data_IF_579578452352
#
_entry.id   IF_579578452352
#
_cell.length_a   1.000
_cell.length_b   1.000
_cell.length_c   1.000
_cell.angle_alpha   90.00
_cell.angle_beta   90.00
_cell.angle_gamma   90.00
#
_symmetry.space_group_name_H-M   'P 1'
#
loop_
_entity.id
_entity.type
_entity.pdbx_description
1 polymer ?
#
# COMPACT_ATOMS: atom_id res chain seq x y z
N UNK A 1 -14.14 -4.56 11.89
CA UNK A 1 -12.91 -3.42 11.55
C UNK A 1 -14.13 -2.07 12.11
N UNK A 2 -13.25 -1.18 13.00
CA UNK A 2 -13.23 -0.32 13.64
C UNK A 2 -12.89 0.45 12.34
N UNK A 3 -14.06 1.42 11.55
CA UNK A 3 -13.32 2.22 10.62
C UNK A 3 -12.93 3.70 11.47
N UNK A 4 -11.76 4.35 11.37
CA UNK A 4 -10.99 5.61 11.53
C UNK A 4 -12.15 6.69 11.56
N UNK A 5 -11.92 7.77 12.11
CA UNK A 5 -13.13 8.77 12.16
C UNK A 5 -12.62 9.33 10.73
N UNK A 6 -13.86 9.61 9.93
CA UNK A 6 -13.51 10.40 8.26
C UNK A 6 -12.68 11.45 8.57
N UNK A 7 -11.48 11.83 8.45
CA UNK A 7 -11.38 13.51 8.09
C UNK A 7 -10.99 13.84 6.96
N UNK A 8 -12.29 15.20 6.83
CA UNK A 8 -12.48 15.59 5.08
C UNK A 8 -13.01 14.17 4.37
N UNK A 9 -14.15 15.12 3.47
CA UNK A 9 -14.56 14.57 2.57
C UNK A 9 -13.93 15.05 1.37
N UNK A 10 -13.08 14.67 0.69
CA UNK A 10 -12.52 14.41 -0.93
C UNK A 10 -13.74 14.75 -1.50
N UNK A 11 -13.73 15.88 -3.08
CA UNK A 11 -15.25 15.86 -3.95
C UNK A 11 -14.91 14.93 -4.64
N UNK A 12 -13.97 13.84 -4.39
CA UNK A 12 -15.03 12.72 -4.87
C UNK A 12 -15.50 11.78 -4.00
N UNK A 13 -17.00 11.41 -4.34
CA UNK A 13 -17.97 10.50 -3.44
C UNK A 13 -17.35 9.26 -2.98
N UNK A 14 -16.17 8.53 -3.87
CA UNK A 14 -15.86 7.34 -3.87
C UNK A 14 -13.96 7.45 -2.88
N UNK A 15 -13.87 8.53 -2.75
CA UNK A 15 -12.58 8.42 -2.42
C UNK A 15 -12.72 9.17 -0.35
N UNK A 16 -11.66 8.37 0.03
CA UNK A 16 -12.11 8.57 1.48
C UNK A 16 -10.30 8.59 2.33
N UNK A 17 -10.59 9.70 3.23
CA UNK A 17 -8.94 10.07 3.70
C UNK A 17 -9.34 9.71 5.28
N UNK A 18 -8.80 8.37 6.09
CA UNK A 18 -8.80 8.66 7.20
C UNK A 18 -7.76 8.08 8.28
N UNK A 19 -7.71 9.04 9.38
CA UNK A 19 -6.43 9.25 10.25
C UNK A 19 -6.41 8.88 11.74
N UNK A 20 -5.71 8.12 11.97
CA UNK A 20 -5.77 7.46 13.41
C UNK A 20 -4.24 8.01 14.25
N UNK A 21 -4.30 8.34 15.08
CA UNK A 21 -3.19 9.38 16.20
C UNK A 21 -3.05 7.94 17.02
N UNK A 22 -2.14 8.06 17.96
CA UNK A 22 -1.48 7.49 18.96
C UNK A 22 -2.22 5.90 19.08
N UNK A 23 -2.39 5.34 17.72
CA UNK A 23 -2.78 4.13 17.98
C UNK A 23 -2.33 3.39 16.41
N UNK A 24 -2.48 2.44 16.65
CA UNK A 24 -2.19 1.14 15.47
C UNK A 24 -3.67 1.23 14.29
N UNK A 25 -3.38 0.56 13.14
CA UNK A 25 -3.81 0.27 12.74
C UNK A 25 -3.80 -1.24 12.15
N UNK A 26 -4.33 -2.26 12.50
CA UNK A 26 -4.11 -3.78 11.98
C UNK A 26 -5.00 -4.22 11.17
N UNK A 27 -4.24 -4.55 9.57
CA UNK A 27 -5.03 -5.03 8.69
C UNK A 27 -4.83 -6.66 8.53
N UNK A 28 -6.17 -7.12 8.71
CA UNK A 28 -5.98 -8.79 8.20
C UNK A 28 -6.54 -8.80 6.77
N UNK A 29 -6.08 -10.12 5.86
CA UNK A 29 -6.49 -10.65 4.41
C UNK A 29 -7.56 -9.80 4.18
N UNK A 30 -7.91 -9.06 2.73
CA UNK A 30 -8.70 -8.88 2.40
C UNK A 30 -8.49 -8.16 1.01
N UNK A 31 -9.72 -8.32 -0.06
CA UNK A 31 -9.85 -8.34 -1.10
C UNK A 31 -10.42 -6.80 -1.55
N UNK A 32 -10.06 -5.78 -2.13
CA UNK A 32 -10.84 -4.60 -2.14
C UNK A 32 -11.67 -4.57 -3.34
N UNK A 33 -13.01 -4.54 -3.65
CA UNK A 33 -13.72 -5.05 -4.38
C UNK A 33 -13.59 -3.71 -5.77
N UNK A 34 -13.94 -3.84 -6.69
CA UNK A 34 -14.17 -3.16 -7.60
C UNK A 34 -15.38 -2.35 -7.65
N UNK A 35 -15.54 -0.94 -7.49
CA UNK A 35 -16.63 0.08 -6.53
C UNK A 35 -15.44 0.75 -5.13
N UNK A 36 -15.11 -0.12 -4.77
CA UNK A 36 -14.52 0.19 -3.49
C UNK A 36 -13.96 1.76 -3.60
N UNK A 37 -13.72 2.39 -4.70
CA UNK A 37 -12.60 3.31 -5.06
C UNK A 37 -11.53 3.94 -4.32
N UNK A 38 -11.38 5.26 -4.47
CA UNK A 38 -9.98 5.21 -3.40
C UNK A 38 -9.49 5.60 -1.88
N UNK A 39 -8.90 4.90 -1.38
CA UNK A 39 -8.48 5.63 0.14
C UNK A 39 -6.99 5.53 0.65
N UNK A 40 -7.28 6.49 1.82
CA UNK A 40 -6.00 6.82 2.22
C UNK A 40 -5.92 6.70 4.06
N UNK A 41 -4.93 5.69 4.80
CA UNK A 41 -4.85 6.05 6.01
C UNK A 41 -3.72 6.34 6.16
N UNK A 42 -3.74 7.22 7.11
CA UNK A 42 -3.18 8.08 7.77
C UNK A 42 -2.72 7.75 9.22
N UNK A 43 -1.31 7.12 9.69
CA UNK A 43 -1.11 6.41 10.53
C UNK A 43 -0.38 7.36 11.43
N UNK A 44 -0.45 8.08 12.34
CA UNK A 44 0.44 9.09 13.13
C UNK A 44 1.25 8.76 14.29
N UNK A 45 2.02 8.36 14.66
CA UNK A 45 2.59 7.99 16.23
C UNK A 45 1.91 6.33 16.39
N UNK A 46 1.92 5.39 15.69
CA UNK A 46 1.55 4.30 15.77
C UNK A 46 1.40 3.39 14.25
N UNK A 47 1.76 2.16 14.47
CA UNK A 47 1.94 1.59 13.69
C UNK A 47 1.14 0.85 12.24
N UNK A 48 1.64 0.85 11.38
CA UNK A 48 0.52 -0.31 10.18
C UNK A 48 1.16 -1.72 10.84
N UNK A 49 0.30 -2.43 11.35
CA UNK A 49 0.13 -4.12 11.61
C UNK A 49 -0.44 -4.75 10.91
N UNK A 50 0.28 -5.55 9.78
CA UNK A 50 -0.35 -6.28 8.17
C UNK A 50 -0.53 -7.47 8.59
N UNK A 51 -1.42 -8.82 8.88
CA UNK A 51 -1.54 -9.85 9.28
C UNK A 51 -2.24 -10.86 7.91
N UNK A 52 -2.21 -10.25 6.93
CA UNK A 52 -2.98 -10.69 6.00
C UNK A 52 -2.77 -10.14 4.42
N UNK A 53 -2.63 -10.83 3.32
CA UNK A 53 -2.69 -10.12 2.14
C UNK A 53 -3.73 -9.83 1.91
N UNK A 54 -3.15 -8.31 0.73
CA UNK A 54 -4.08 -7.10 0.57
C UNK A 54 -3.91 -7.52 -0.82
N UNK A 55 -5.01 -7.54 -1.64
CA UNK A 55 -5.22 -7.62 -2.85
C UNK A 55 -6.64 -6.80 -3.47
N UNK A 56 -6.68 -6.45 -4.95
CA UNK A 56 -7.90 -6.01 -5.44
C UNK A 56 -8.19 -6.61 -6.35
N UNK A 57 -9.59 -6.77 -6.24
CA UNK A 57 -10.10 -7.40 -7.46
C UNK A 57 -10.14 -7.35 -8.93
N UNK A 58 -10.07 -8.12 -9.49
CA UNK A 58 -9.67 -7.94 -10.93
C UNK A 58 -11.15 -7.24 -11.87
N UNK A 59 -10.18 -5.73 -12.31
CA UNK A 59 -11.14 -4.70 -13.36
C UNK A 59 -11.33 -4.90 -14.33
N UNK A 60 -12.65 -5.35 -14.85
CA UNK A 60 -13.09 -5.82 -16.56
C UNK A 60 -12.48 -5.24 -17.31
N UNK A 61 -12.05 -5.62 -18.50
CA UNK A 61 -11.59 -4.77 -19.76
C UNK A 61 -12.25 -3.85 -20.55
N UNK A 62 -13.66 -3.72 -20.37
CA UNK A 62 -14.45 -2.74 -20.88
C UNK A 62 -14.67 -1.96 -19.05
N UNK A 63 -14.04 -1.84 -18.31
CA UNK A 63 -14.72 -0.94 -17.36
C UNK A 63 -14.31 0.59 -17.50
N UNK A 64 -15.36 1.51 -17.77
CA UNK A 64 -15.00 2.96 -18.00
C UNK A 64 -14.97 3.39 -16.96
N UNK A 65 -15.63 3.47 -15.59
CA UNK A 65 -15.47 4.39 -14.54
C UNK A 65 -14.59 4.40 -13.66
N UNK A 66 -13.64 5.12 -13.90
CA UNK A 66 -12.05 4.76 -13.12
C UNK A 66 -11.90 5.01 -11.84
N UNK A 67 -12.75 6.18 -11.43
CA UNK A 67 -13.30 6.53 -9.88
C UNK A 67 -13.34 5.60 -9.26
N UNK A 68 -13.97 4.54 -9.51
CA UNK A 68 -14.28 3.20 -9.00
C UNK A 68 -13.33 1.77 -8.58
N UNK A 69 -12.56 2.38 -9.92
CA UNK A 69 -11.00 1.30 -9.39
C UNK A 69 -10.38 1.43 -8.05
N UNK A 70 -10.54 0.46 -7.62
CA UNK A 70 -9.63 0.78 -6.20
C UNK A 70 -8.19 0.52 -6.00
N UNK A 71 -8.09 1.56 -4.84
CA UNK A 71 -6.53 1.94 -4.74
C UNK A 71 -6.53 2.15 -2.89
N UNK A 72 -5.59 1.88 -2.48
CA UNK A 72 -5.72 1.90 -1.10
C UNK A 72 -4.18 2.79 -0.96
N UNK A 73 -3.98 3.40 -0.08
CA UNK A 73 -2.61 4.02 0.76
C UNK A 73 -2.70 4.03 1.67
N UNK A 74 -1.52 3.72 2.68
CA UNK A 74 -1.03 3.93 3.81
C UNK A 74 0.13 4.32 4.28
N UNK A 75 0.39 5.86 5.00
CA UNK A 75 1.08 6.52 5.11
C UNK A 75 1.14 6.52 6.96
N UNK A 76 2.47 6.01 6.94
CA UNK A 76 2.79 5.92 8.78
C UNK A 76 3.71 7.24 9.12
N UNK A 77 3.58 7.76 9.57
CA UNK A 77 4.36 8.90 10.51
C UNK A 77 5.11 9.13 11.84
N UNK A 78 5.83 8.78 12.06
CA UNK A 78 6.69 8.06 13.21
C UNK A 78 6.02 6.94 13.97
N UNK A 79 5.97 5.89 13.17
CA UNK A 79 6.07 4.28 13.34
C UNK A 79 6.40 4.07 12.42
N UNK A 80 6.12 2.40 12.19
CA UNK A 80 6.51 1.42 11.54
C UNK A 80 5.35 0.51 10.73
N UNK A 81 6.06 0.17 9.24
CA UNK A 81 5.18 -0.77 8.76
C UNK A 81 5.63 -2.32 9.28
N UNK A 82 4.80 -3.06 9.69
CA UNK A 82 4.71 -4.14 10.50
C UNK A 82 4.23 -5.57 9.11
N UNK A 83 4.84 -6.57 8.94
CA UNK A 83 4.41 -7.43 7.52
C UNK A 83 4.48 -8.93 8.53
N UNK A 84 3.18 -9.52 8.39
CA UNK A 84 3.38 -11.00 9.02
C UNK A 84 4.33 -11.77 8.26
N UNK A 85 5.20 -13.00 8.48
CA UNK A 85 5.42 -14.13 7.93
C UNK A 85 4.66 -14.71 6.71
N UNK A 86 3.37 -14.54 7.01
CA UNK A 86 2.53 -15.37 6.10
C UNK A 86 1.96 -14.39 4.79
N UNK A 87 2.27 -13.26 4.96
CA UNK A 87 1.68 -12.22 3.77
C UNK A 87 2.71 -12.75 2.64
N UNK A 88 2.19 -12.62 1.59
CA UNK A 88 2.78 -12.90 0.35
C UNK A 88 2.44 -12.55 -0.86
N UNK A 89 1.43 -11.43 -0.89
CA UNK A 89 0.64 -10.51 -1.90
C UNK A 89 0.09 -8.79 -0.88
N UNK A 90 0.79 -7.93 -1.35
CA UNK A 90 0.45 -7.07 -0.49
C UNK A 90 0.02 -5.94 -1.80
N UNK A 91 -1.28 -4.85 -1.91
CA UNK A 91 -1.76 -4.90 -2.90
C UNK A 91 -2.18 -2.94 -2.73
N UNK A 92 -1.25 -1.81 -2.97
CA UNK A 92 -0.95 -0.87 -2.66
C UNK A 92 0.33 0.23 -2.32
N UNK A 93 -0.16 1.68 -1.57
CA UNK A 93 0.84 2.62 -1.46
C UNK A 93 1.21 2.04 0.02
N UNK A 94 2.28 1.92 0.37
CA UNK A 94 3.14 1.71 1.62
C UNK A 94 4.00 2.33 1.81
N UNK A 95 3.94 4.08 2.62
CA UNK A 95 4.66 4.97 2.98
C UNK A 95 5.38 4.60 4.11
N UNK A 96 6.11 4.87 4.78
CA UNK A 96 6.82 5.67 6.34
C UNK A 96 7.90 6.60 6.34
N UNK A 97 7.25 7.50 7.45
CA UNK A 97 8.29 8.47 7.46
C UNK A 97 8.54 8.55 8.56
N UNK A 98 9.92 8.62 9.03
CA UNK A 98 10.78 8.06 10.08
C UNK A 98 10.65 7.13 11.20
N UNK A 99 10.40 5.83 10.34
CA UNK A 99 10.58 4.84 10.60
C UNK A 99 10.53 4.00 9.82
N UNK A 100 10.17 2.20 9.72
CA UNK A 100 11.02 1.26 9.17
C UNK A 100 9.52 0.68 8.16
N UNK A 101 10.04 -0.29 7.19
CA UNK A 101 9.28 -1.18 6.59
C UNK A 101 9.85 -2.30 7.42
N UNK A 102 9.08 -3.64 8.10
CA UNK A 102 10.00 -4.43 8.46
C UNK A 102 9.03 -5.50 8.27
N UNK A 103 9.73 -7.03 8.58
CA UNK A 103 8.99 -8.56 8.93
C UNK A 103 8.76 -8.64 10.15
N UNK A 104 7.31 -9.45 10.60
CA UNK A 104 7.99 -9.45 12.18
C UNK A 104 8.36 -10.83 12.43
N UNK A 105 8.26 -11.32 11.80
CA UNK A 105 9.34 -12.73 12.14
C UNK A 105 9.86 -12.85 10.42
N UNK A 106 11.08 -14.05 10.70
CA UNK A 106 11.84 -14.54 9.83
C UNK A 106 10.77 -15.41 8.48
N UNK A 107 10.71 -15.19 7.43
CA UNK A 107 9.69 -15.56 6.36
C UNK A 107 10.73 -16.26 5.25
N UNK A 108 10.35 -17.82 4.94
CA UNK A 108 10.93 -18.41 3.98
C UNK A 108 9.72 -18.24 2.21
N UNK A 109 8.75 -17.28 2.72
CA UNK A 109 7.38 -17.12 1.93
C UNK A 109 8.04 -15.83 0.67
N UNK A 110 7.95 -16.18 -0.34
CA UNK A 110 8.17 -14.45 -1.36
C UNK A 110 7.09 -14.50 -1.00
N UNK A 111 7.34 -12.32 -1.22
CA UNK A 111 5.99 -11.34 -1.06
C UNK A 111 6.45 -10.74 -2.14
N UNK A 112 5.21 -10.30 -2.46
CA UNK A 112 4.66 -9.94 -3.94
C UNK A 112 4.30 -8.34 -3.86
N UNK A 113 4.74 -7.14 -3.70
CA UNK A 113 4.03 -5.85 -3.63
C UNK A 113 3.59 -5.25 -4.88
N UNK A 114 2.41 -5.34 -5.48
CA UNK A 114 1.86 -4.39 -6.33
C UNK A 114 1.59 -2.89 -6.25
N UNK A 115 2.21 -2.30 -6.25
CA UNK A 115 2.04 -0.75 -5.62
C UNK A 115 3.41 0.21 -5.97
N UNK A 116 3.15 0.76 -4.60
CA UNK A 116 4.52 1.65 -4.30
C UNK A 116 4.96 1.94 -3.11
N UNK A 117 6.47 1.29 -2.67
CA UNK A 117 6.83 1.65 -1.65
C UNK A 117 7.80 2.74 -1.77
N UNK A 118 7.85 3.20 -0.03
CA UNK A 118 8.66 4.61 0.77
C UNK A 118 9.03 4.44 1.42
N UNK A 119 9.91 4.70 2.23
CA UNK A 119 10.50 4.44 3.62
C UNK A 119 11.81 3.33 3.48
N UNK A 120 12.58 3.21 4.59
CA UNK A 120 13.16 2.31 5.11
C UNK A 120 13.10 0.78 4.93
N UNK A 121 12.87 0.12 4.22
CA UNK A 121 12.97 -1.19 3.19
C UNK A 121 13.65 -2.11 3.51
N UNK A 122 15.54 -1.82 4.61
CA UNK A 122 16.39 -2.78 4.47
C UNK A 122 15.81 -3.81 5.60
N UNK A 123 15.25 -3.77 6.56
CA UNK A 123 14.82 -4.81 7.71
C UNK A 123 14.11 -5.55 6.87
N UNK A 124 12.87 -5.40 5.98
CA UNK A 124 12.46 -6.14 5.57
C UNK A 124 13.24 -7.32 4.64
N UNK A 125 14.32 -6.80 3.94
CA UNK A 125 15.02 -7.69 3.03
C UNK A 125 15.83 -8.61 3.90
N UNK A 126 16.19 -7.87 5.34
CA UNK A 126 16.55 -8.91 5.98
C UNK A 126 15.43 -10.24 6.87
N UNK A 127 14.57 -9.96 6.99
CA UNK A 127 13.31 -10.66 7.50
C UNK A 127 12.81 -11.86 6.32
N UNK A 128 13.23 -11.60 5.26
CA UNK A 128 12.66 -12.85 3.88
C UNK A 128 13.91 -13.57 3.34
N UNK A 129 14.61 -14.21 3.99
CA UNK A 129 15.39 -14.50 3.09
C UNK A 129 14.96 -16.38 2.51
N UNK A 130 14.85 -16.89 1.78
CA UNK A 130 15.47 -18.02 1.20
C UNK A 130 16.11 -19.29 1.88
N UNK A 131 15.84 -20.24 2.27
CA UNK A 131 16.77 -21.05 2.88
C UNK A 131 16.72 -21.93 1.87
N UNK A 132 18.03 -21.75 1.05
CA UNK A 132 18.84 -22.31 -0.44
C UNK A 132 19.24 -21.46 -1.05
N UNK A 133 19.21 -22.09 -2.19
CA UNK A 133 19.83 -21.38 -4.00
C UNK A 133 18.02 -20.89 -4.35
N UNK A 134 18.42 -19.29 -4.44
CA UNK A 134 17.25 -19.19 -5.44
C UNK A 134 17.09 -19.25 -6.68
N UNK A 135 16.04 -20.30 -7.30
CA UNK A 135 16.41 -20.29 -8.72
C UNK A 135 16.35 -18.93 -9.35
N UNK A 136 16.98 -19.08 -10.42
CA UNK A 136 17.47 -18.01 -11.66
C UNK A 136 16.01 -17.05 -11.73
N UNK A 137 15.98 -15.77 -11.04
CA UNK A 137 15.32 -14.57 -11.43
C UNK A 137 13.63 -14.59 -10.18
N UNK A 138 14.07 -15.44 -9.26
CA UNK A 138 12.93 -15.68 -8.20
C UNK A 138 13.84 -14.51 -6.81
N UNK A 139 13.73 -13.41 -6.29
CA UNK A 139 13.81 -12.48 -5.47
C UNK A 139 12.89 -13.07 -4.55
N UNK A 140 13.27 -12.77 -3.36
CA UNK A 140 12.25 -13.06 -1.81
C UNK A 140 11.35 -11.78 -1.72
N UNK A 141 11.64 -10.47 -2.50
CA UNK A 141 10.55 -9.49 -2.59
C UNK A 141 10.79 -9.23 -4.09
N UNK A 142 9.23 -8.92 -4.15
CA UNK A 142 9.37 -8.33 -5.80
C UNK A 142 7.88 -7.22 -5.70
N UNK A 143 8.53 -6.31 -6.04
CA UNK A 143 7.67 -4.65 -6.06
C UNK A 143 7.23 -4.61 -7.87
N UNK A 144 6.14 -4.38 -8.22
CA UNK A 144 5.38 -4.05 -9.13
C UNK A 144 4.63 -2.87 -9.55
N UNK A 145 5.31 -1.78 -9.64
CA UNK A 145 4.08 -0.97 -10.04
C UNK A 145 2.76 -0.83 -10.34
N UNK A 146 1.68 -0.74 -10.02
CA UNK A 146 0.30 -0.66 -9.96
C UNK A 146 0.00 0.49 -10.72
N UNK A 147 -0.19 0.20 -12.20
CA UNK A 147 -1.06 1.34 -12.74
C UNK A 147 -2.22 2.12 -12.43
N UNK A 148 -3.40 1.39 -11.27
CA UNK A 148 -4.14 1.93 -10.40
C UNK A 148 -4.12 3.12 -10.36
N UNK A 149 -3.02 3.09 -9.61
CA UNK A 149 -2.59 4.35 -8.32
C UNK A 149 -2.87 5.27 -9.53
N UNK A 150 -2.33 5.84 -11.18
CA UNK A 150 -2.72 6.85 -12.21
C UNK A 150 -3.97 7.09 -11.83
N UNK A 151 -4.90 6.01 -12.41
CA UNK A 151 -6.24 6.07 -12.93
C UNK A 151 -7.08 6.28 -11.88
N UNK A 152 -6.96 5.80 -10.15
CA UNK A 152 -7.62 6.93 -9.19
C UNK A 152 -6.68 6.47 -8.28
N UNK A 153 -5.74 7.90 -7.89
CA UNK A 153 -5.30 8.26 -7.45
C UNK A 153 -5.65 8.24 -5.85
N UNK A 154 -4.98 7.29 -4.77
CA UNK A 154 -5.42 7.81 -3.94
C UNK A 154 -5.51 8.89 -2.97
N UNK A 155 -6.24 9.74 -2.79
CA UNK A 155 -6.72 10.72 -1.52
C UNK A 155 -5.54 11.92 -1.05
N UNK A 156 -5.28 13.06 -0.98
CA UNK A 156 -3.28 13.12 -1.00
C UNK A 156 -2.42 12.70 -1.43
N UNK A 157 -2.35 11.97 -2.44
CA UNK A 157 -1.45 11.74 -3.02
C UNK A 157 -0.89 11.90 -4.60
N UNK A 158 -2.00 12.50 -4.99
CA UNK A 158 -2.23 13.32 -6.31
C UNK A 158 -0.83 14.15 -7.02
N UNK A 159 -0.64 15.17 -5.88
CA UNK A 159 0.79 15.98 -5.97
C UNK A 159 1.97 14.78 -6.41
N UNK A 160 2.17 13.80 -5.79
CA UNK A 160 3.16 12.54 -5.67
C UNK A 160 3.46 11.94 -6.79
N UNK A 161 2.49 11.83 -7.50
CA UNK A 161 1.80 11.13 -9.02
C UNK A 161 1.67 11.69 -9.90
N UNK A 162 1.36 13.16 -9.96
CA UNK A 162 1.43 13.93 -10.96
C UNK A 162 2.51 14.60 -11.80
N UNK A 163 2.92 13.35 -12.89
CA UNK A 163 3.64 14.01 -14.19
C UNK A 163 3.52 15.32 -14.23
N UNK A 164 4.06 16.58 -13.70
CA UNK A 164 3.84 17.60 -14.19
C UNK A 164 4.57 18.23 -15.87
N UNK A 165 3.60 18.17 -16.76
CA UNK A 165 4.35 18.39 -17.80
C UNK A 165 4.70 19.76 -18.09
N UNK A 166 5.03 20.35 -17.03
CA UNK A 166 5.36 22.26 -17.79
C UNK A 166 6.70 22.15 -17.76
N UNK A 167 7.55 20.86 -17.90
CA UNK A 167 8.78 21.73 -18.69
C UNK A 167 9.61 20.88 -19.62
N UNK A 168 8.18 21.26 -20.71
CA UNK A 168 8.47 20.74 -22.37
C UNK A 168 8.24 21.93 -23.01
N UNK A 169 8.71 23.10 -22.72
CA UNK A 169 8.31 24.66 -23.54
C UNK A 169 9.76 25.40 -22.81
N UNK A 170 10.76 24.83 -23.88
CA UNK A 170 11.62 25.75 -24.19
C UNK A 170 12.43 25.14 -25.44
#
# INVERSE_FOLDING_TARGET
FMHPPVIGKNPNPNSEVYKLENADLIINPQTLPVGAGSRTYIIENGDLIINGNISYENVPFDFTNFKKIPSIAFIVINGDIQIAPSVTKLAGVFMTLNGKILGTAKSNQPLKIDGYVYGDIEPLFGSRSFIGKPLLGQGTITINFDGRIFYNTPPGLQEVFEIRSEQVAR
#
